data_IF_939801012134
#
_entry.id   IF_939801012134
#
_cell.length_a   1.000
_cell.length_b   1.000
_cell.length_c   1.000
_cell.angle_alpha   90.00
_cell.angle_beta   90.00
_cell.angle_gamma   90.00
#
_symmetry.space_group_name_H-M   'P 1'
#
loop_
_entity.id
_entity.type
_entity.pdbx_description
1 polymer ?
#
# COMPACT_ATOMS: atom_id res chain seq x y z
N UNK A 1 -41.50 -32.20 -24.87
CA UNK A 1 -39.94 -31.03 -24.90
C UNK A 1 -39.57 -31.80 -26.09
N UNK A 2 -39.62 -30.85 -27.46
CA UNK A 2 -38.67 -31.90 -28.26
C UNK A 2 -36.74 -32.04 -28.10
N UNK A 3 -36.56 -33.18 -28.36
CA UNK A 3 -34.99 -33.85 -27.90
C UNK A 3 -34.00 -32.50 -28.68
N UNK A 4 -34.56 -31.79 -29.38
CA UNK A 4 -33.65 -30.72 -29.99
C UNK A 4 -33.50 -29.28 -28.63
N UNK A 5 -34.10 -29.44 -28.31
CA UNK A 5 -34.89 -28.09 -27.03
C UNK A 5 -33.55 -29.08 -26.13
N UNK A 6 -33.72 -29.95 -25.51
CA UNK A 6 -32.80 -30.37 -24.46
C UNK A 6 -31.74 -30.14 -24.35
N UNK A 7 -30.96 -30.59 -26.22
CA UNK A 7 -29.72 -31.00 -25.99
C UNK A 7 -28.80 -29.01 -26.45
N UNK A 8 -30.05 -28.41 -27.29
CA UNK A 8 -29.52 -27.17 -26.81
C UNK A 8 -29.79 -25.94 -25.17
N UNK A 9 -30.09 -26.67 -24.49
CA UNK A 9 -30.25 -25.94 -23.37
C UNK A 9 -28.84 -26.84 -22.70
N UNK A 10 -28.58 -28.30 -22.89
CA UNK A 10 -27.91 -28.62 -21.96
C UNK A 10 -26.54 -28.44 -22.10
N UNK A 11 -26.15 -27.51 -23.88
CA UNK A 11 -24.85 -27.04 -24.42
C UNK A 11 -24.52 -25.36 -23.79
N UNK A 12 -26.20 -24.91 -23.61
CA UNK A 12 -26.09 -23.96 -23.29
C UNK A 12 -25.59 -23.81 -21.97
N UNK A 13 -26.08 -24.75 -21.01
CA UNK A 13 -25.76 -25.07 -19.61
C UNK A 13 -24.29 -24.98 -19.08
N UNK A 14 -23.87 -25.80 -20.25
CA UNK A 14 -22.21 -26.38 -20.01
C UNK A 14 -21.38 -24.75 -20.18
N UNK A 15 -21.93 -24.06 -21.52
CA UNK A 15 -20.89 -22.97 -21.66
C UNK A 15 -21.15 -21.53 -20.80
N UNK A 16 -22.38 -21.60 -19.87
CA UNK A 16 -22.66 -20.86 -18.69
C UNK A 16 -21.86 -21.36 -17.66
N UNK A 17 -22.16 -22.43 -17.42
CA UNK A 17 -21.23 -23.24 -16.06
C UNK A 17 -19.65 -22.88 -16.62
N UNK A 18 -19.23 -23.14 -17.77
CA UNK A 18 -17.89 -22.32 -18.31
C UNK A 18 -16.93 -21.16 -17.79
N UNK A 19 -18.27 -20.53 -18.18
CA UNK A 19 -17.47 -18.70 -18.04
C UNK A 19 -17.76 -18.68 -16.59
N UNK A 20 -18.94 -19.20 -15.90
CA UNK A 20 -18.93 -18.88 -14.24
C UNK A 20 -17.28 -19.04 -13.41
N UNK A 21 -16.93 -20.40 -13.50
CA UNK A 21 -15.35 -21.27 -13.50
C UNK A 21 -13.95 -20.45 -14.11
N UNK A 22 -14.55 -19.48 -15.43
CA UNK A 22 -13.03 -19.00 -15.62
C UNK A 22 -13.52 -17.47 -15.02
N UNK A 23 -14.83 -16.70 -15.03
CA UNK A 23 -14.31 -15.57 -14.51
C UNK A 23 -13.95 -16.09 -12.83
N UNK A 24 -14.48 -17.03 -12.05
CA UNK A 24 -13.79 -16.82 -10.83
C UNK A 24 -12.64 -17.34 -10.79
N UNK A 25 -11.93 -17.86 -11.69
CA UNK A 25 -10.88 -18.00 -11.33
C UNK A 25 -10.09 -16.62 -11.74
N UNK A 26 -10.61 -16.38 -12.54
CA UNK A 26 -9.84 -15.05 -13.17
C UNK A 26 -10.01 -13.67 -12.11
N UNK A 27 -11.17 -13.73 -11.43
CA UNK A 27 -11.04 -12.96 -10.14
C UNK A 27 -10.17 -13.42 -8.85
N UNK A 28 -10.27 -15.03 -9.00
CA UNK A 28 -9.52 -14.86 -7.61
C UNK A 28 -7.47 -14.90 -7.98
N UNK A 29 -7.40 -15.13 -9.37
CA UNK A 29 -6.09 -14.95 -9.76
C UNK A 29 -5.71 -13.14 -9.84
N UNK A 30 -6.53 -12.54 -9.83
CA UNK A 30 -6.49 -11.02 -9.77
C UNK A 30 -6.31 -10.47 -8.10
N UNK A 31 -7.46 -11.21 -7.18
CA UNK A 31 -7.35 -11.03 -5.77
C UNK A 31 -5.71 -11.48 -5.65
N UNK A 32 -5.08 -12.91 -5.69
CA UNK A 32 -3.92 -13.49 -5.19
C UNK A 32 -2.80 -12.41 -5.75
N UNK A 33 -2.81 -12.06 -6.85
CA UNK A 33 -1.71 -11.39 -7.31
C UNK A 33 -1.45 -10.29 -6.57
N UNK A 34 -2.65 -9.18 -6.09
CA UNK A 34 -3.05 -7.75 -5.88
C UNK A 34 -2.45 -8.18 -4.02
N UNK A 35 -2.44 -9.11 -3.62
CA UNK A 35 -1.97 -9.58 -2.37
C UNK A 35 -0.29 -9.96 -2.38
N UNK A 36 -0.23 -10.50 -3.44
CA UNK A 36 1.45 -11.18 -3.15
C UNK A 36 2.47 -9.91 -3.74
N UNK A 37 1.45 -8.82 -5.10
CA UNK A 37 2.08 -7.99 -5.05
C UNK A 37 2.02 -6.33 -3.92
N UNK A 38 1.39 -6.41 -2.75
CA UNK A 38 1.35 -5.32 -1.66
C UNK A 38 2.26 -6.26 -0.55
N UNK A 39 2.33 -7.47 -0.79
CA UNK A 39 3.40 -8.35 0.34
C UNK A 39 4.55 -7.93 0.00
N UNK A 40 4.91 -8.24 -0.67
CA UNK A 40 6.16 -7.78 -1.98
C UNK A 40 6.53 -6.62 -1.47
N UNK A 41 5.85 -5.64 -2.02
CA UNK A 41 6.30 -4.30 -1.74
C UNK A 41 6.33 -3.89 -0.20
N UNK A 42 5.95 -4.45 0.42
CA UNK A 42 6.15 -4.43 2.31
C UNK A 42 7.45 -4.61 2.60
N UNK A 43 7.73 -6.05 1.76
CA UNK A 43 8.65 -6.58 2.47
C UNK A 43 10.12 -5.73 1.74
N UNK A 44 10.11 -5.73 0.62
CA UNK A 44 11.27 -4.45 0.04
C UNK A 44 11.57 -3.17 1.12
N UNK A 45 10.00 -2.58 1.17
CA UNK A 45 9.76 -1.14 1.74
C UNK A 45 10.31 -1.71 3.24
N UNK A 46 10.42 -2.52 4.09
CA UNK A 46 10.93 -2.69 5.56
C UNK A 46 11.89 -3.14 6.07
N UNK A 47 12.89 -3.24 4.59
CA UNK A 47 14.39 -3.50 4.56
C UNK A 47 15.23 -1.62 3.96
N UNK A 48 14.25 -1.01 3.62
CA UNK A 48 14.93 0.37 3.58
C UNK A 48 14.99 1.03 4.63
N UNK A 49 15.86 2.64 5.09
CA UNK A 49 15.62 3.40 6.46
C UNK A 49 14.61 3.83 6.19
N UNK A 50 14.33 4.20 5.25
CA UNK A 50 12.60 4.93 5.24
C UNK A 50 11.71 4.24 5.80
N UNK A 51 11.88 2.92 6.46
CA UNK A 51 10.90 2.12 6.64
C UNK A 51 10.98 2.77 8.28
N UNK A 52 12.16 2.73 8.58
CA UNK A 52 12.60 3.73 10.04
C UNK A 52 12.12 4.49 10.31
N UNK A 53 12.44 5.53 9.53
CA UNK A 53 12.64 6.77 9.54
C UNK A 53 10.66 7.25 9.32
N UNK A 54 9.86 6.12 8.70
CA UNK A 54 8.70 6.73 9.48
C UNK A 54 8.63 6.21 10.70
N UNK A 55 8.58 5.24 11.33
CA UNK A 55 8.36 4.78 12.32
C UNK A 55 9.19 5.89 13.69
N UNK A 56 9.86 6.13 13.20
CA UNK A 56 10.67 7.46 14.18
C UNK A 56 9.87 8.73 14.26
N UNK A 57 9.46 9.27 13.12
CA UNK A 57 8.25 10.02 12.91
C UNK A 57 6.93 10.07 13.26
N UNK A 58 6.28 8.95 13.85
CA UNK A 58 5.36 8.56 13.79
C UNK A 58 3.86 8.21 12.85
N UNK A 59 4.85 8.29 12.04
CA UNK A 59 4.10 7.99 10.45
C UNK A 59 3.71 6.37 10.53
N UNK A 60 2.22 6.17 10.66
CA UNK A 60 1.82 4.61 10.26
C UNK A 60 2.23 4.16 9.04
N UNK A 61 2.88 2.99 8.94
CA UNK A 61 3.78 2.25 8.21
C UNK A 61 2.79 1.78 7.35
N UNK A 62 1.47 0.91 7.81
CA UNK A 62 0.53 0.35 7.22
C UNK A 62 -0.30 1.59 6.47
N UNK A 63 -0.60 2.92 6.88
CA UNK A 63 -1.69 3.56 6.29
C UNK A 63 -0.89 4.33 5.17
N UNK A 64 0.31 4.40 5.56
CA UNK A 64 1.51 5.03 4.11
C UNK A 64 0.98 3.94 2.84
N UNK A 65 1.59 2.60 3.43
CA UNK A 65 1.19 1.48 2.38
C UNK A 65 0.28 1.00 1.37
N UNK A 66 -1.12 1.61 2.23
CA UNK A 66 -2.32 1.06 1.78
C UNK A 66 -2.62 2.88 1.24
N UNK A 67 -2.79 3.89 1.63
CA UNK A 67 -3.18 4.99 1.28
C UNK A 67 -2.19 5.75 0.27
N UNK A 68 -1.25 5.09 0.20
CA UNK A 68 -0.22 5.92 -0.67
C UNK A 68 -0.45 5.39 -2.09
N UNK A 69 -0.52 6.29 -3.51
CA UNK A 69 0.33 5.56 -4.87
C UNK A 69 0.98 4.89 -4.75
N UNK A 70 1.22 3.45 -5.21
CA UNK A 70 2.10 2.55 -5.29
C UNK A 70 3.22 3.25 -5.82
N UNK A 71 3.08 4.03 -7.27
CA UNK A 71 3.87 4.82 -7.59
C UNK A 71 5.01 5.75 -6.85
N UNK A 72 4.32 6.77 -5.99
CA UNK A 72 4.76 7.60 -5.14
C UNK A 72 5.39 6.58 -3.77
N UNK A 73 5.29 5.53 -3.34
CA UNK A 73 6.07 4.53 -2.47
C UNK A 73 7.77 4.32 -3.38
N UNK A 74 6.88 3.70 -4.39
CA UNK A 74 8.37 3.19 -5.12
C UNK A 74 9.52 4.28 -5.72
N UNK A 75 9.01 5.45 -6.08
CA UNK A 75 9.87 7.27 -5.92
C UNK A 75 9.98 7.09 -4.98
N UNK A 76 9.55 7.15 -4.03
CA UNK A 76 10.01 7.28 -2.23
C UNK A 76 11.17 6.23 -2.26
N UNK A 77 11.17 4.81 -2.23
CA UNK A 77 11.95 3.89 -2.20
C UNK A 77 13.10 4.40 -2.97
N UNK A 78 13.13 4.54 -4.42
CA UNK A 78 14.42 5.06 -5.15
C UNK A 78 15.09 5.94 -4.34
N UNK A 79 14.49 7.20 -4.22
CA UNK A 79 15.17 8.26 -3.80
C UNK A 79 15.85 7.57 -2.55
N UNK A 80 15.59 7.00 -1.64
CA UNK A 80 15.77 6.36 -0.28
C UNK A 80 16.82 5.72 -0.60
N UNK A 81 16.96 4.76 -1.59
CA UNK A 81 18.48 3.75 -1.54
C UNK A 81 18.94 4.72 -2.57
N UNK A 82 18.96 5.90 -3.08
CA UNK A 82 20.28 6.38 -3.93
C UNK A 82 20.63 7.70 -3.16
N UNK A 83 20.19 7.55 -1.89
CA UNK A 83 19.99 8.89 -0.82
C UNK A 83 22.16 8.43 -0.54
N UNK A 84 22.45 9.62 -0.57
CA UNK A 84 23.81 10.02 -0.52
C UNK A 84 24.14 9.90 1.20
N UNK A 85 23.26 10.57 1.68
CA UNK A 85 23.18 10.89 3.28
C UNK A 85 23.43 9.89 4.04
N UNK A 86 24.11 8.46 3.94
CA UNK A 86 23.56 7.69 4.76
C UNK A 86 23.67 7.73 6.36
N UNK A 87 25.27 7.99 6.59
CA UNK A 87 25.66 8.45 8.14
C UNK A 87 25.27 8.86 8.67
N UNK A 88 24.57 10.11 8.03
CA UNK A 88 23.81 11.57 8.86
C UNK A 88 22.17 10.67 9.44
N UNK A 89 21.39 10.13 8.06
CA UNK A 89 20.23 9.50 8.22
C UNK A 89 20.33 8.38 9.62
N UNK A 90 21.26 7.52 9.54
CA UNK A 90 21.68 6.64 10.40
C UNK A 90 21.94 7.01 11.64
N UNK A 91 23.02 8.21 12.20
CA UNK A 91 23.19 9.06 13.52
C UNK A 91 21.70 10.03 13.77
N UNK A 92 20.98 10.70 13.14
CA UNK A 92 19.86 11.10 13.57
C UNK A 92 18.55 10.09 13.82
N UNK A 93 18.39 8.96 12.99
CA UNK A 93 18.08 8.10 13.67
C UNK A 93 17.94 7.10 14.56
N UNK A 94 18.80 7.09 15.05
CA UNK A 94 19.12 6.75 16.58
C UNK A 94 19.14 7.54 17.52
N UNK A 95 19.15 8.90 17.70
CA UNK A 95 17.95 9.89 18.14
C UNK A 95 16.72 9.43 18.38
N UNK A 96 16.56 9.93 19.92
CA UNK A 96 15.03 9.53 20.07
C UNK A 96 13.92 10.70 19.37
N UNK A 97 14.60 11.89 19.55
CA UNK A 97 13.69 12.94 19.07
C UNK A 97 13.61 13.27 17.79
N UNK A 98 13.59 12.54 17.00
CA UNK A 98 13.79 13.12 15.38
C UNK A 98 12.53 13.60 15.22
N UNK A 99 12.24 15.27 15.18
CA UNK A 99 10.84 15.76 14.44
C UNK A 99 11.30 16.19 12.80
N UNK A 100 10.21 15.87 12.37
CA UNK A 100 9.81 16.17 10.91
C UNK A 100 9.94 17.44 10.70
N UNK A 101 10.06 18.65 11.23
CA UNK A 101 10.93 19.98 10.71
C UNK A 101 12.69 20.11 10.45
N UNK A 102 13.15 18.63 10.86
CA UNK A 102 14.67 17.90 10.86
C UNK A 102 14.80 17.39 10.46
N UNK A 103 14.33 16.87 9.25
CA UNK A 103 14.95 16.21 8.14
C UNK A 103 15.08 16.40 6.91
N UNK A 104 15.99 17.92 7.07
CA UNK A 104 16.20 18.62 5.77
C UNK A 104 17.63 17.43 5.00
N UNK A 105 18.11 16.56 5.65
CA UNK A 105 19.24 15.64 5.31
C UNK A 105 18.42 14.59 4.45
N UNK A 106 16.84 14.19 4.33
CA UNK A 106 16.52 13.18 3.64
C UNK A 106 16.21 13.83 2.24
N UNK A 107 16.46 13.20 1.24
CA UNK A 107 15.96 13.55 -0.11
C UNK A 107 14.17 13.22 -0.01
N UNK A 108 13.33 12.74 0.80
CA UNK A 108 11.74 12.43 0.89
C UNK A 108 11.18 13.28 1.62
N UNK A 109 12.09 14.49 2.22
CA UNK A 109 11.91 15.52 3.08
C UNK A 109 9.81 15.75 2.72
N UNK A 110 9.87 16.62 1.69
CA UNK A 110 8.93 17.09 1.65
C UNK A 110 7.29 16.13 1.06
N UNK A 111 7.78 14.61 0.78
CA UNK A 111 6.78 14.19 0.81
C UNK A 111 6.08 13.18 1.90
N UNK A 112 7.45 13.45 3.32
CA UNK A 112 7.05 12.53 4.90
C UNK A 112 6.35 13.75 5.69
N UNK A 113 6.63 15.21 5.30
CA UNK A 113 6.15 16.07 5.67
C UNK A 113 4.23 16.18 5.37
N UNK A 114 3.88 15.82 4.16
CA UNK A 114 2.84 15.96 3.38
C UNK A 114 2.34 14.78 4.31
N UNK A 115 2.47 13.31 4.04
CA UNK A 115 2.14 12.19 4.98
C UNK A 115 1.40 12.08 6.37
N UNK A 116 2.67 12.91 6.96
CA UNK A 116 2.39 12.71 8.10
C UNK A 116 0.91 13.97 8.75
N UNK A 117 1.20 14.86 7.63
CA UNK A 117 -0.33 16.00 8.15
C UNK A 117 -1.26 15.21 7.33
N UNK A 118 -1.00 14.73 6.21
CA UNK A 118 -2.87 13.61 5.93
C UNK A 118 -2.84 13.10 7.05
N UNK A 119 -2.11 11.89 7.60
CA UNK A 119 -2.35 10.94 8.54
C UNK A 119 -2.89 11.77 10.09
N UNK A 120 -2.24 13.09 10.52
CA UNK A 120 -2.99 13.67 11.52
C UNK A 120 -4.72 14.24 11.07
N UNK A 121 -4.76 14.69 10.37
CA UNK A 121 -6.00 14.96 9.35
C UNK A 121 -7.10 13.83 9.17
N UNK A 122 -6.21 13.19 8.96
CA UNK A 122 -7.66 11.56 8.89
C UNK A 122 -7.41 11.23 10.32
N UNK A 123 -6.65 11.13 11.27
CA UNK A 123 -6.84 10.77 13.09
C UNK A 123 -8.15 11.78 13.50
N UNK A 124 -7.55 13.04 13.24
CA UNK A 124 -9.19 14.05 13.47
C UNK A 124 -10.33 14.23 13.13
N UNK A 125 -10.54 13.45 11.93
CA UNK A 125 -11.84 13.38 11.47
C UNK A 125 -12.36 11.97 11.84
N UNK A 126 -11.53 10.91 12.11
CA UNK A 126 -11.76 9.90 12.62
C UNK A 126 -12.49 10.09 14.24
N UNK A 127 -11.52 10.43 15.14
CA UNK A 127 -12.19 11.05 16.30
C UNK A 127 -12.91 11.70 16.75
N UNK A 128 -13.31 12.77 15.86
CA UNK A 128 -14.85 13.38 15.64
C UNK A 128 -16.06 12.77 14.76
N UNK A 129 -15.79 11.98 14.09
CA UNK A 129 -17.02 10.94 13.95
C UNK A 129 -17.46 10.25 15.39
N UNK A 130 -16.34 9.53 16.02
CA UNK A 130 -16.35 8.49 16.83
C UNK A 130 -16.97 9.37 18.44
N UNK A 131 -16.72 10.70 18.56
CA UNK A 131 -17.45 11.89 19.56
C UNK A 131 -18.91 11.74 19.14
N UNK A 132 -19.78 11.93 17.76
CA UNK A 132 -20.87 12.30 17.37
C UNK A 132 -21.69 11.00 17.26
N UNK A 133 -21.13 9.69 17.78
CA UNK A 133 -21.83 8.62 17.76
C UNK A 133 -22.52 8.29 18.77
#
# INVERSE_FOLDING_TARGET
MNTLTIIVGGILGLLFSGFIIFLFYTIMKNLINGRKFHHSLEQQFNKLRLSNMLAALGINKTRYLYQTRVQDIQQQMDNCSNCENIDECDERLSDSDLDISTIDFCNNEAELIEIKQQQIRKQSENDQAESDR
#
